data_IF_106251360641
#
_entry.id   IF_106251360641
#
_cell.length_a   1.000
_cell.length_b   1.000
_cell.length_c   1.000
_cell.angle_alpha   90.00
_cell.angle_beta   90.00
_cell.angle_gamma   90.00
#
_symmetry.space_group_name_H-M   'P 1'
#
loop_
_entity.id
_entity.type
_entity.pdbx_description
1 polymer ?
#
# COMPACT_ATOMS: atom_id res chain seq x y z
N UNK A 1 -15.68 -16.02 -13.94
CA UNK A 1 -15.47 -15.12 -15.06
C UNK A 1 -14.74 -13.53 -15.19
N UNK A 2 -13.51 -13.88 -15.04
CA UNK A 2 -12.74 -12.78 -14.75
C UNK A 2 -11.31 -12.80 -15.66
N UNK A 3 -11.22 -14.54 -15.47
CA UNK A 3 -9.44 -15.02 -16.42
C UNK A 3 -10.03 -15.48 -17.51
N UNK A 4 -10.46 -15.70 -18.47
CA UNK A 4 -11.55 -15.56 -19.66
C UNK A 4 -11.09 -14.29 -20.52
N UNK A 5 -11.85 -13.24 -19.72
CA UNK A 5 -11.75 -12.05 -19.54
C UNK A 5 -10.62 -11.61 -20.62
N UNK A 6 -9.30 -11.43 -19.24
CA UNK A 6 -8.04 -10.80 -19.47
C UNK A 6 -7.27 -12.11 -20.56
N UNK A 7 -7.50 -13.31 -21.01
CA UNK A 7 -6.76 -14.03 -22.22
C UNK A 7 -7.75 -13.64 -23.70
N UNK A 8 -8.64 -13.49 -23.57
CA UNK A 8 -9.18 -12.67 -24.82
C UNK A 8 -8.91 -11.03 -25.04
N UNK A 9 -8.53 -10.09 -23.98
CA UNK A 9 -7.96 -8.40 -23.74
C UNK A 9 -6.59 -8.88 -24.29
N UNK A 10 -5.80 -9.91 -23.97
CA UNK A 10 -4.35 -10.08 -24.27
C UNK A 10 -4.53 -10.57 -26.10
N UNK A 11 -5.01 -10.99 -26.66
CA UNK A 11 -5.24 -11.50 -28.36
C UNK A 11 -5.84 -10.37 -28.95
N UNK A 12 -5.66 -8.74 -28.44
CA UNK A 12 -6.53 -8.09 -29.49
C UNK A 12 -5.80 -6.87 -29.30
N UNK A 13 -4.22 -6.44 -29.82
CA UNK A 13 -3.81 -5.48 -29.48
C UNK A 13 -4.08 -4.26 -29.46
N UNK A 14 -4.65 -3.87 -30.61
CA UNK A 14 -5.79 -2.36 -31.02
C UNK A 14 -6.76 -1.81 -29.36
N UNK A 15 -7.60 -3.61 -29.04
CA UNK A 15 -8.20 -2.51 -27.73
C UNK A 15 -7.44 -2.64 -26.53
N UNK A 16 -6.01 -3.35 -26.32
CA UNK A 16 -4.94 -3.42 -25.39
C UNK A 16 -4.98 -2.01 -25.39
N UNK A 17 -4.36 -1.38 -26.44
CA UNK A 17 -3.40 0.39 -26.21
C UNK A 17 -4.78 0.86 -26.16
N UNK A 18 -6.18 1.25 -26.84
CA UNK A 18 -6.89 2.44 -26.39
C UNK A 18 -7.36 1.89 -25.36
N UNK A 19 -7.05 0.54 -24.13
CA UNK A 19 -6.94 0.34 -23.10
C UNK A 19 -5.77 0.92 -22.37
N UNK A 20 -5.07 0.78 -22.61
CA UNK A 20 -3.87 0.91 -21.65
C UNK A 20 -3.41 2.77 -21.54
N UNK A 21 -4.40 3.15 -22.05
CA UNK A 21 -4.50 5.01 -22.29
C UNK A 21 -5.75 5.25 -21.02
N UNK A 22 -6.25 4.29 -21.40
CA UNK A 22 -7.85 4.90 -20.50
C UNK A 22 -7.47 4.53 -19.03
N UNK A 23 -6.53 3.26 -18.64
CA UNK A 23 -6.42 2.86 -17.70
C UNK A 23 -5.26 3.03 -17.12
N UNK A 24 -4.53 4.27 -17.18
CA UNK A 24 -3.37 5.57 -16.95
C UNK A 24 -2.12 4.57 -17.23
N UNK A 25 -1.59 4.33 -17.80
CA UNK A 25 -0.38 3.44 -18.60
C UNK A 25 0.41 2.18 -17.44
N UNK A 26 -0.43 2.11 -16.54
CA UNK A 26 -0.12 1.25 -14.94
C UNK A 26 0.05 -0.08 -15.32
N UNK A 27 -0.11 -0.57 -16.15
CA UNK A 27 0.54 -2.21 -16.38
C UNK A 27 1.63 -2.39 -16.96
N UNK A 28 1.40 -1.72 -18.62
CA UNK A 28 2.96 -1.33 -18.35
C UNK A 28 4.27 -0.79 -17.68
N UNK A 29 4.17 0.01 -17.28
CA UNK A 29 5.04 0.82 -15.90
C UNK A 29 5.36 -0.44 -14.99
N UNK A 30 3.90 -1.39 -14.37
CA UNK A 30 4.27 -2.10 -13.70
C UNK A 30 5.24 -3.21 -13.77
N UNK A 31 4.91 -3.53 -15.29
CA UNK A 31 5.58 -4.60 -16.47
C UNK A 31 6.93 -4.74 -16.28
N UNK A 32 7.59 -3.26 -16.71
CA UNK A 32 8.88 -2.64 -16.59
C UNK A 32 9.26 -2.66 -15.10
N UNK A 33 8.74 -2.08 -14.00
CA UNK A 33 9.71 -2.92 -12.56
C UNK A 33 9.65 -3.73 -12.96
N UNK A 34 9.12 -4.78 -12.87
CA UNK A 34 9.31 -6.61 -12.72
C UNK A 34 10.13 -6.89 -13.67
N UNK A 35 10.60 -6.36 -15.27
CA UNK A 35 11.34 -6.86 -15.70
C UNK A 35 12.88 -6.59 -15.14
N UNK A 36 12.97 -4.74 -14.89
CA UNK A 36 14.32 -4.16 -14.12
C UNK A 36 14.53 -4.82 -12.35
N UNK A 37 13.66 -5.47 -12.30
CA UNK A 37 13.81 -6.68 -11.25
C UNK A 37 15.23 -7.72 -11.48
N UNK A 38 15.29 -8.34 -12.81
CA UNK A 38 16.10 -9.60 -12.26
C UNK A 38 17.58 -8.93 -12.17
N UNK A 39 17.90 -9.98 -11.20
CA UNK A 39 19.22 -10.05 -10.40
C UNK A 39 18.99 -9.01 -9.33
N UNK A 40 18.29 -8.55 -8.70
CA UNK A 40 17.74 -7.42 -7.94
C UNK A 40 16.84 -8.07 -6.98
N UNK A 41 16.06 -9.38 -6.72
CA UNK A 41 15.22 -9.57 -6.17
C UNK A 41 15.25 -9.75 -4.74
N UNK A 42 16.45 -10.13 -3.91
CA UNK A 42 16.45 -10.29 -2.39
C UNK A 42 16.35 -8.52 -1.89
N UNK A 43 17.51 -7.65 -2.65
CA UNK A 43 17.42 -6.23 -1.79
C UNK A 43 17.35 -4.95 -2.36
N UNK A 44 16.69 -5.05 -3.82
CA UNK A 44 16.40 -4.06 -4.63
C UNK A 44 17.60 -3.78 -5.32
N UNK A 45 17.27 -2.73 -6.37
CA UNK A 45 17.75 -1.43 -6.31
C UNK A 45 18.36 -0.69 -5.60
N UNK A 46 17.92 -1.05 -4.55
CA UNK A 46 18.48 0.38 -3.27
C UNK A 46 17.53 1.65 -3.47
N UNK A 47 17.74 2.14 -2.36
CA UNK A 47 16.02 3.16 -1.79
C UNK A 47 16.68 4.65 -2.51
N UNK A 48 17.86 5.11 -2.92
CA UNK A 48 18.36 6.45 -3.56
C UNK A 48 18.09 6.42 -4.99
N UNK A 49 18.02 5.07 -5.53
CA UNK A 49 17.81 5.15 -7.19
C UNK A 49 16.85 6.04 -7.59
N UNK A 50 17.02 6.04 -8.96
CA UNK A 50 15.71 7.52 -9.59
C UNK A 50 14.65 6.64 -9.92
N UNK A 51 13.54 7.31 -9.35
CA UNK A 51 12.43 6.26 -9.53
C UNK A 51 12.07 5.83 -10.85
N UNK A 52 12.28 6.89 -11.78
CA UNK A 52 11.93 7.11 -12.92
C UNK A 52 11.62 5.77 -13.87
N UNK A 53 10.49 5.39 -14.80
CA UNK A 53 10.37 4.08 -15.71
C UNK A 53 10.03 4.64 -16.68
N UNK A 54 10.93 3.95 -17.39
CA UNK A 54 10.28 3.82 -19.10
C UNK A 54 9.52 3.07 -19.61
N UNK A 55 8.28 3.64 -20.27
CA UNK A 55 7.24 2.28 -20.71
C UNK A 55 6.62 3.32 -21.88
N UNK A 56 6.32 2.52 -22.82
CA UNK A 56 5.32 2.69 -23.93
C UNK A 56 6.33 4.08 -24.76
N UNK A 57 7.14 4.48 -25.11
CA UNK A 57 8.05 5.02 -25.57
C UNK A 57 7.97 6.66 -24.74
N UNK A 58 7.67 6.55 -23.42
CA UNK A 58 7.35 7.33 -22.23
C UNK A 58 8.38 7.51 -21.30
N UNK A 59 8.63 8.35 -20.64
CA UNK A 59 9.04 8.15 -19.27
C UNK A 59 8.07 8.93 -18.06
N UNK A 60 7.71 7.82 -17.10
CA UNK A 60 7.62 8.22 -16.13
C UNK A 60 8.03 8.45 -14.66
N UNK A 61 7.76 9.18 -13.73
CA UNK A 61 8.02 9.76 -12.48
C UNK A 61 8.58 8.58 -11.67
N UNK A 62 7.55 7.87 -11.45
CA UNK A 62 7.52 7.13 -10.98
C UNK A 62 6.22 5.59 -10.80
N UNK A 63 6.47 4.32 -10.52
CA UNK A 63 6.05 3.21 -10.61
C UNK A 63 4.11 3.02 -10.03
N UNK A 64 3.83 4.35 -9.57
CA UNK A 64 2.30 4.73 -9.38
C UNK A 64 1.92 3.65 -8.04
N UNK A 65 2.66 2.91 -7.51
CA UNK A 65 2.00 1.91 -7.12
C UNK A 65 3.29 1.48 -5.54
N UNK A 66 2.82 1.70 -4.19
CA UNK A 66 3.70 1.71 -3.21
C UNK A 66 4.57 0.34 -3.13
N UNK A 67 3.35 -0.41 -3.02
CA UNK A 67 4.34 -2.06 -3.23
C UNK A 67 5.37 -2.22 -4.60
N UNK A 68 4.92 -1.68 -5.91
CA UNK A 68 5.91 -2.35 -6.30
C UNK A 68 7.76 -1.08 -6.12
N UNK A 69 7.01 0.12 -5.67
CA UNK A 69 8.10 0.90 -5.80
C UNK A 69 9.14 0.03 -4.01
N UNK A 70 8.29 -0.07 -2.88
CA UNK A 70 8.95 -1.10 -2.14
C UNK A 70 9.77 -2.48 -2.31
N UNK A 71 9.31 -3.06 -3.35
CA UNK A 71 9.94 -4.04 -4.34
C UNK A 71 11.36 -3.69 -4.78
N UNK A 72 11.23 -2.30 -5.46
CA UNK A 72 11.60 -2.08 -6.68
C UNK A 72 13.36 -1.62 -5.58
N UNK A 73 13.00 -1.17 -4.41
CA UNK A 73 13.58 -0.08 -3.93
C UNK A 73 14.81 -1.30 -2.73
N UNK A 74 13.91 -1.71 -2.19
CA UNK A 74 14.34 -2.70 -1.08
C UNK A 74 14.21 -4.46 -1.29
N UNK A 75 13.61 -4.55 -2.71
CA UNK A 75 13.68 -6.32 -2.61
C UNK A 75 12.58 -6.88 -2.02
N UNK A 76 12.40 -8.14 -1.88
CA UNK A 76 11.40 -9.07 -1.61
C UNK A 76 11.54 -8.27 -0.06
N UNK A 77 12.85 -7.97 0.79
CA UNK A 77 12.80 -7.94 2.37
C UNK A 77 12.19 -6.58 2.25
N UNK A 78 12.40 -5.77 1.50
CA UNK A 78 11.51 -4.23 2.02
C UNK A 78 10.04 -4.94 2.13
N UNK A 79 9.20 -4.94 0.75
CA UNK A 79 8.43 -5.60 0.58
C UNK A 79 7.60 -6.36 1.56
N UNK A 80 8.36 -7.32 2.03
CA UNK A 80 7.89 -7.86 3.73
C UNK A 80 7.64 -7.85 4.69
N UNK A 81 8.31 -6.13 4.73
CA UNK A 81 8.62 -5.71 5.81
C UNK A 81 7.32 -4.48 5.87
N UNK A 82 6.87 -4.30 4.94
CA UNK A 82 6.11 -3.45 4.55
C UNK A 82 4.74 -4.41 4.68
N UNK A 83 4.42 -5.18 4.32
CA UNK A 83 3.48 -6.45 4.44
C UNK A 83 2.83 -7.03 5.96
N UNK A 84 4.43 -6.97 6.95
CA UNK A 84 4.21 -7.07 8.10
C UNK A 84 3.90 -5.98 8.48
N UNK A 85 3.95 -5.01 8.88
CA UNK A 85 3.65 -3.83 8.95
C UNK A 85 1.78 -3.65 9.03
N UNK A 86 1.48 -3.82 8.01
CA UNK A 86 0.44 -3.72 7.34
C UNK A 86 -0.65 -5.09 7.90
N UNK A 87 0.09 -6.84 7.88
CA UNK A 87 -0.60 -7.25 8.80
C UNK A 87 -1.08 -7.46 10.07
N UNK A 88 0.32 -6.86 11.14
CA UNK A 88 -0.05 -6.41 12.46
C UNK A 88 -1.22 -5.55 12.73
N UNK A 89 -1.64 -4.27 11.38
CA UNK A 89 -2.34 -3.38 11.65
C UNK A 89 -3.28 -3.90 11.80
N UNK A 90 -3.62 -4.78 10.48
CA UNK A 90 -5.10 -5.43 9.67
C UNK A 90 -5.48 -6.27 11.39
N UNK A 91 -4.60 -6.98 11.84
CA UNK A 91 -4.92 -7.80 12.88
C UNK A 91 -5.65 -7.37 14.01
N UNK A 92 -4.98 -5.86 14.36
CA UNK A 92 -4.96 -5.23 15.51
C UNK A 92 -6.48 -4.56 15.32
N UNK A 93 -6.24 -3.91 14.62
CA UNK A 93 -7.42 -3.24 13.76
C UNK A 93 -8.99 -4.34 13.75
N UNK A 94 -8.90 -5.31 13.09
CA UNK A 94 -9.85 -6.54 13.66
C UNK A 94 -10.31 -6.87 14.76
N UNK A 95 -9.14 -6.67 15.84
CA UNK A 95 -9.39 -6.92 17.13
C UNK A 95 -10.15 -6.16 18.06
N UNK A 96 -9.90 -5.28 17.80
CA UNK A 96 -10.66 -3.32 18.43
C UNK A 96 -12.17 -3.46 17.64
N UNK A 97 -12.22 -3.89 16.59
CA UNK A 97 -13.62 -4.06 15.84
C UNK A 97 -13.90 -5.23 16.81
N UNK A 98 -13.67 -6.20 16.80
CA UNK A 98 -14.17 -7.43 17.58
C UNK A 98 -15.08 -7.42 19.18
N UNK A 99 -13.81 -6.67 19.67
CA UNK A 99 -13.94 -6.40 21.23
C UNK A 99 -14.84 -4.85 21.61
N UNK A 100 -14.36 -3.91 20.80
CA UNK A 100 -14.99 -2.56 20.82
C UNK A 100 -16.17 -2.23 19.98
N UNK A 101 -16.28 -2.82 18.97
CA UNK A 101 -17.41 -2.36 17.55
C UNK A 101 -16.80 -1.21 16.68
N UNK A 102 -15.03 -0.98 17.14
CA UNK A 102 -14.55 0.17 16.32
C UNK A 102 -14.66 -0.17 14.79
N UNK A 103 -15.27 0.21 13.95
CA UNK A 103 -15.33 -0.22 12.05
C UNK A 103 -14.01 1.10 11.49
N UNK A 104 -14.16 2.24 12.72
CA UNK A 104 -13.53 3.29 11.28
C UNK A 104 -11.90 3.03 11.50
N UNK A 105 -11.43 2.34 12.25
CA UNK A 105 -9.69 2.05 12.13
C UNK A 105 -9.58 0.95 11.14
N UNK A 106 -9.83 -0.36 10.85
CA UNK A 106 -10.26 -1.44 9.66
C UNK A 106 -10.38 -0.43 8.13
N UNK A 107 -11.69 0.59 8.27
CA UNK A 107 -12.28 1.42 7.03
C UNK A 107 -11.09 2.21 6.48
N UNK A 108 -10.50 2.97 7.79
CA UNK A 108 -9.40 3.66 7.41
C UNK A 108 -7.97 2.77 7.12
N UNK A 109 -7.68 1.79 7.79
CA UNK A 109 -6.41 1.40 7.10
C UNK A 109 -6.93 0.46 5.66
N UNK A 110 -8.02 -0.30 5.27
CA UNK A 110 -7.92 -1.06 4.00
C UNK A 110 -8.29 0.78 2.89
N UNK A 111 -8.27 1.67 3.41
CA UNK A 111 -8.30 2.68 2.25
C UNK A 111 -7.23 3.49 2.36
N UNK A 112 -6.00 3.23 3.32
CA UNK A 112 -4.76 3.65 3.16
C UNK A 112 -4.05 2.43 2.20
N UNK A 113 -4.32 1.35 2.21
CA UNK A 113 -3.84 0.04 1.40
C UNK A 113 -4.09 0.46 0.10
N UNK A 114 -5.20 0.85 -0.05
CA UNK A 114 -5.47 1.29 -1.77
C UNK A 114 -5.28 2.44 -1.79
N UNK A 115 -5.32 3.30 -1.22
CA UNK A 115 -5.01 5.02 -1.56
C UNK A 115 -3.12 4.54 -1.92
N UNK A 116 -2.34 3.75 -1.54
CA UNK A 116 -0.99 3.24 -2.20
C UNK A 116 -0.78 2.69 -3.04
N UNK A 117 -1.91 1.74 -3.29
CA UNK A 117 -1.18 1.23 -4.54
C UNK A 117 -1.82 1.51 -5.84
N UNK A 118 -2.40 3.01 -5.99
CA UNK A 118 -2.59 4.22 -7.12
C UNK A 118 -1.95 4.91 -7.49
N UNK A 119 -1.26 5.34 -6.71
CA UNK A 119 -0.30 6.88 -7.35
C UNK A 119 0.72 7.03 -6.04
N UNK A 120 0.97 5.82 -5.29
CA UNK A 120 2.35 6.35 -4.55
C UNK A 120 3.75 5.79 -4.70
N UNK A 121 4.54 6.42 -4.46
CA UNK A 121 5.91 6.18 -4.84
C UNK A 121 7.13 5.64 -3.42
N UNK A 122 7.08 6.04 -2.43
CA UNK A 122 7.97 6.16 -1.62
C UNK A 122 7.65 6.55 -0.49
N UNK A 123 7.50 5.92 0.69
CA UNK A 123 6.50 5.79 2.06
C UNK A 123 7.62 6.48 3.02
N UNK A 124 8.93 6.54 3.04
CA UNK A 124 10.08 7.02 3.88
C UNK A 124 10.43 8.66 4.38
N UNK A 125 10.60 8.63 3.08
CA UNK A 125 11.14 10.37 2.56
C UNK A 125 10.59 11.45 2.51
N UNK A 126 9.05 11.05 1.02
CA UNK A 126 8.15 12.44 1.33
C UNK A 126 6.87 12.07 1.65
N UNK A 127 6.43 13.06 2.67
CA UNK A 127 5.43 13.42 3.23
C UNK A 127 4.79 13.69 2.34
N UNK A 128 3.90 13.53 1.44
CA UNK A 128 2.94 14.27 0.42
C UNK A 128 1.22 13.81 1.47
N UNK A 129 0.22 14.04 1.10
CA UNK A 129 -0.98 14.19 1.36
C UNK A 129 -1.44 12.56 1.85
N UNK A 130 -0.96 11.90 0.67
CA UNK A 130 -0.93 10.59 0.68
C UNK A 130 -0.32 9.65 1.96
N UNK A 131 0.49 10.09 2.11
CA UNK A 131 1.47 9.65 3.09
C UNK A 131 0.61 9.53 4.54
N UNK A 132 0.11 10.72 5.00
CA UNK A 132 -0.65 10.62 6.19
C UNK A 132 -2.29 9.56 6.04
N UNK A 133 -2.72 9.40 4.73
CA UNK A 133 -3.75 8.22 4.63
C UNK A 133 -3.07 6.88 5.28
N UNK A 134 -2.11 6.79 4.81
CA UNK A 134 -1.24 5.45 5.05
C UNK A 134 -0.68 5.66 6.46
N UNK A 135 -0.12 6.44 7.07
CA UNK A 135 0.73 6.25 8.21
C UNK A 135 -0.28 6.99 9.23
N UNK A 136 -1.34 7.70 9.34
CA UNK A 136 -2.70 7.72 10.30
C UNK A 136 -3.22 6.83 11.27
N UNK A 137 -3.93 5.99 10.19
CA UNK A 137 -4.35 4.65 10.43
C UNK A 137 -3.68 3.65 11.40
N UNK A 138 -2.35 3.32 10.75
CA UNK A 138 -1.36 2.47 11.29
C UNK A 138 -1.07 3.22 12.93
N UNK A 139 -1.08 4.62 12.82
CA UNK A 139 -0.46 4.76 14.31
C UNK A 139 -1.82 4.74 14.80
N UNK A 140 -2.83 5.22 14.74
CA UNK A 140 -3.95 5.03 15.67
C UNK A 140 -4.03 3.70 16.06
N UNK A 141 -4.02 2.88 15.10
CA UNK A 141 -4.33 0.91 15.83
C UNK A 141 -3.21 0.55 16.28
N UNK A 142 -1.70 0.85 16.33
CA UNK A 142 -1.07 1.03 17.00
C UNK A 142 -1.04 2.09 18.50
N UNK A 143 -1.43 3.48 18.50
CA UNK A 143 -1.55 4.07 19.64
C UNK A 143 -2.70 3.73 20.29
N UNK A 144 -3.88 3.10 20.05
CA UNK A 144 -4.86 2.59 20.67
C UNK A 144 -5.23 1.24 21.34
N UNK A 145 -4.25 0.36 20.52
CA UNK A 145 -3.75 -1.16 20.96
C UNK A 145 -2.74 -1.18 22.13
N UNK A 146 -2.14 0.01 23.43
CA UNK A 146 -1.65 -0.49 24.48
C UNK A 146 -2.46 -1.46 25.40
N UNK A 147 -2.00 -2.44 25.88
CA UNK A 147 -2.21 -3.85 26.72
C UNK A 147 -2.86 -3.30 27.88
N UNK A 148 -3.49 -1.99 28.27
CA UNK A 148 -3.48 -1.81 29.47
C UNK A 148 -5.15 -1.09 29.08
N UNK A 149 -6.08 -2.29 29.77
CA UNK A 149 -7.32 -1.52 29.97
C UNK A 149 -7.28 -1.24 31.39
N UNK A 150 -6.86 0.37 31.63
CA UNK A 150 -7.50 1.58 32.77
C UNK A 150 -8.86 0.98 32.21
N UNK A 151 -9.64 0.09 33.69
CA UNK A 151 -11.31 0.28 33.21
C UNK A 151 -11.85 1.88 33.68
N UNK A 152 -12.86 2.26 32.94
CA UNK A 152 -13.34 3.70 32.79
C UNK A 152 -13.37 4.31 34.53
N UNK A 153 -13.22 3.42 35.45
CA UNK A 153 -13.61 3.90 36.95
C UNK A 153 -12.45 4.70 37.70
N UNK A 154 -11.20 4.30 36.97
CA UNK A 154 -10.04 4.95 36.93
C UNK A 154 -9.86 5.95 36.20
N UNK A 155 -11.06 6.47 35.42
CA UNK A 155 -10.81 7.74 34.45
C UNK A 155 -11.10 8.86 35.07
N UNK A 156 -12.21 8.50 35.86
CA UNK A 156 -13.19 9.73 36.42
C UNK A 156 -13.35 9.15 37.98
N UNK A 157 -12.60 9.35 38.77
CA UNK A 157 -12.74 9.28 40.57
C UNK A 157 -13.70 10.36 40.96
N UNK A 158 -14.69 10.04 40.67
CA UNK A 158 -15.99 11.23 41.42
C UNK A 158 -17.11 11.37 41.09
N UNK A 159 -17.40 10.35 39.75
CA UNK A 159 -18.98 10.17 40.00
C UNK A 159 -20.00 8.77 40.36
N UNK A 160 -19.63 8.96 41.98
CA UNK A 160 -20.48 8.05 42.46
C UNK A 160 -21.22 8.32 43.93
N UNK A 161 -21.78 8.99 44.08
CA UNK A 161 -22.66 9.36 45.13
C UNK A 161 -24.11 10.07 44.20
#
# INVERSE_FOLDING_TARGET
GGVASWALLAANPRDWIHRVEAFSFRPGIWERVLQDMQGHWWFGHGYLIDPRVQAYDKVFSHAHNSYLASLRDGGLVGLALLLAILAVATLWAWRLYRLRGERIYLALLLYGMTAISMDYDRLLVHPKEIWLFFWLPVALIMGTYPGRHQPDSARYPGHGT
#
